data_IF_636662235812
#
_entry.id   IF_636662235812
#
_cell.length_a   1.000
_cell.length_b   1.000
_cell.length_c   1.000
_cell.angle_alpha   90.00
_cell.angle_beta   90.00
_cell.angle_gamma   90.00
#
_symmetry.space_group_name_H-M   'P 1'
#
loop_
_entity.id
_entity.type
_entity.pdbx_description
1 polymer ?
#
# COMPACT_ATOMS: atom_id res chain seq x y z
N UNK A 1 -14.57 -12.84 43.06
CA UNK A 1 -13.19 -12.73 43.07
C UNK A 1 -12.75 -13.40 43.99
N UNK A 2 -12.14 -14.74 44.18
CA UNK A 2 -11.75 -15.41 45.22
C UNK A 2 -10.41 -15.85 44.70
N UNK A 3 -9.62 -15.97 43.84
CA UNK A 3 -8.99 -16.88 43.05
C UNK A 3 -7.34 -16.41 43.85
N UNK A 4 -7.12 -14.98 43.75
CA UNK A 4 -6.17 -14.22 44.64
C UNK A 4 -5.85 -14.48 46.57
N UNK A 5 -6.93 -15.50 46.80
CA UNK A 5 -7.34 -15.46 48.28
C UNK A 5 -6.18 -16.42 48.91
N UNK A 6 -6.44 -17.35 47.39
CA UNK A 6 -6.35 -18.98 47.76
C UNK A 6 -4.72 -18.91 46.34
N UNK A 7 -4.46 -18.32 46.36
CA UNK A 7 -2.99 -17.98 46.13
C UNK A 7 -1.84 -17.41 46.69
N UNK A 8 -0.44 -17.91 47.56
CA UNK A 8 0.29 -18.05 48.00
C UNK A 8 1.49 -18.13 47.32
N UNK A 9 2.12 -16.44 47.04
CA UNK A 9 3.36 -16.72 46.23
C UNK A 9 4.31 -17.43 46.98
N UNK A 10 4.73 -17.18 48.21
CA UNK A 10 5.74 -18.40 49.11
C UNK A 10 5.08 -19.80 49.01
N UNK A 11 3.52 -20.13 49.00
CA UNK A 11 3.29 -21.50 48.84
C UNK A 11 3.65 -21.66 47.26
N UNK A 12 3.48 -21.28 46.27
CA UNK A 12 3.61 -21.44 45.23
C UNK A 12 5.56 -21.99 45.11
N UNK A 13 6.24 -21.19 45.56
CA UNK A 13 7.50 -21.45 45.09
C UNK A 13 8.01 -22.58 46.06
N UNK A 14 7.67 -22.80 47.40
CA UNK A 14 7.81 -23.95 48.22
C UNK A 14 7.45 -25.43 47.75
N UNK A 15 6.52 -25.25 46.79
CA UNK A 15 5.68 -26.11 46.13
C UNK A 15 6.67 -26.63 44.82
N UNK A 16 7.36 -25.48 43.94
CA UNK A 16 7.90 -25.68 43.01
C UNK A 16 9.39 -26.15 43.45
N UNK A 17 9.90 -25.66 44.20
CA UNK A 17 11.40 -26.50 45.10
C UNK A 17 10.86 -27.53 45.73
N UNK A 18 10.28 -28.01 46.38
CA UNK A 18 9.44 -29.97 46.18
C UNK A 18 9.55 -30.83 45.31
N UNK A 19 8.94 -30.09 43.98
CA UNK A 19 9.03 -30.62 42.88
C UNK A 19 9.70 -30.90 42.08
N UNK A 20 10.68 -30.07 42.47
CA UNK A 20 12.48 -29.81 41.58
C UNK A 20 13.03 -30.49 42.18
N UNK A 21 13.03 -30.14 43.58
CA UNK A 21 13.91 -31.74 44.64
C UNK A 21 13.95 -32.64 44.20
N UNK A 22 12.68 -33.56 44.31
CA UNK A 22 11.87 -34.88 43.62
C UNK A 22 12.54 -34.98 42.80
N UNK A 23 12.62 -34.19 41.88
CA UNK A 23 12.76 -35.36 39.77
C UNK A 23 14.42 -35.46 40.00
N UNK A 24 14.17 -36.70 39.61
CA UNK A 24 15.21 -37.26 39.58
C UNK A 24 16.33 -36.86 37.72
N UNK A 25 15.27 -36.06 37.15
CA UNK A 25 15.61 -35.87 36.14
C UNK A 25 15.84 -34.14 35.72
N UNK A 26 15.51 -33.25 36.93
CA UNK A 26 15.75 -31.69 36.83
C UNK A 26 16.63 -31.23 36.43
N UNK A 27 17.84 -31.68 35.85
CA UNK A 27 19.01 -31.03 35.20
C UNK A 27 18.79 -30.93 34.10
N UNK A 28 17.95 -32.27 33.55
CA UNK A 28 17.94 -32.46 31.74
C UNK A 28 16.89 -32.11 31.71
N UNK A 29 16.10 -31.58 32.38
CA UNK A 29 14.49 -31.05 32.04
C UNK A 29 14.90 -29.26 31.43
N UNK A 30 15.79 -29.13 32.69
CA UNK A 30 16.23 -27.90 32.63
C UNK A 30 17.45 -27.04 31.28
N UNK A 31 18.27 -28.63 31.08
CA UNK A 31 18.87 -27.97 30.00
C UNK A 31 18.48 -27.79 28.93
N UNK A 32 17.03 -28.92 29.11
CA UNK A 32 16.45 -28.73 27.35
C UNK A 32 15.87 -27.90 27.31
N UNK A 33 15.12 -27.27 28.43
CA UNK A 33 14.08 -26.04 28.46
C UNK A 33 15.00 -24.90 28.14
N UNK A 34 16.40 -24.29 28.57
CA UNK A 34 17.09 -23.47 27.93
C UNK A 34 17.54 -23.92 27.25
N UNK A 35 17.57 -24.61 26.36
CA UNK A 35 18.68 -25.05 24.99
C UNK A 35 17.05 -24.92 23.62
N UNK A 36 16.44 -25.33 24.54
CA UNK A 36 14.55 -25.18 23.12
C UNK A 36 14.35 -23.21 23.30
N UNK A 37 14.35 -22.87 24.33
CA UNK A 37 14.50 -21.07 24.82
C UNK A 37 15.44 -20.31 24.04
N UNK A 38 16.48 -20.73 24.14
CA UNK A 38 17.89 -20.57 23.50
C UNK A 38 17.82 -20.62 22.00
N UNK A 39 17.68 -21.61 21.50
CA UNK A 39 17.31 -21.90 19.96
C UNK A 39 16.60 -21.26 19.47
N UNK A 40 15.37 -21.34 20.39
CA UNK A 40 13.88 -20.33 19.79
C UNK A 40 14.56 -18.80 19.59
N UNK A 41 14.91 -18.57 20.23
CA UNK A 41 15.24 -16.71 20.24
C UNK A 41 16.73 -16.87 19.50
N UNK A 42 17.72 -17.69 19.13
CA UNK A 42 18.71 -17.50 17.98
C UNK A 42 18.29 -17.53 16.77
N UNK A 43 16.64 -18.03 16.23
CA UNK A 43 16.11 -17.85 15.21
C UNK A 43 15.86 -16.59 15.05
N UNK A 44 15.46 -15.33 15.90
CA UNK A 44 15.04 -14.43 15.91
C UNK A 44 16.41 -13.25 15.74
N UNK A 45 17.40 -13.76 16.47
CA UNK A 45 18.48 -12.82 16.08
C UNK A 45 19.05 -12.00 14.52
N UNK A 46 18.29 -10.74 14.43
CA UNK A 46 18.70 -10.55 13.07
C UNK A 46 20.10 -10.49 12.39
N UNK A 47 20.71 -10.87 11.53
CA UNK A 47 21.86 -10.83 11.05
C UNK A 47 21.93 -9.06 10.99
N UNK A 48 23.77 -8.91 11.76
CA UNK A 48 23.85 -7.24 11.68
C UNK A 48 23.42 -7.02 10.53
N UNK A 49 23.09 -6.00 10.26
CA UNK A 49 23.12 -4.88 9.25
C UNK A 49 24.58 -4.03 9.12
N UNK A 50 24.74 -4.98 7.73
CA UNK A 50 26.61 -4.29 7.49
C UNK A 50 25.31 -2.58 7.32
N UNK A 51 26.40 -1.81 7.63
CA UNK A 51 25.96 -0.17 7.56
C UNK A 51 24.83 -0.02 6.60
N UNK A 52 23.94 1.24 6.88
CA UNK A 52 23.01 1.70 6.00
C UNK A 52 23.37 1.71 4.62
N UNK A 53 22.82 1.29 3.77
CA UNK A 53 23.29 1.07 2.27
C UNK A 53 23.81 3.20 2.06
N UNK A 54 24.88 3.27 1.09
CA UNK A 54 25.26 4.74 1.37
C UNK A 54 24.15 5.19 0.52
N UNK A 55 23.37 6.56 0.58
CA UNK A 55 22.49 6.83 -0.26
C UNK A 55 23.08 6.97 -2.05
N UNK A 56 22.03 6.73 -2.55
CA UNK A 56 22.31 6.98 -3.79
C UNK A 56 22.29 7.78 -4.61
N UNK A 57 23.20 7.89 -5.32
CA UNK A 57 24.13 9.50 -6.14
C UNK A 57 22.58 9.81 -6.87
N UNK A 58 21.92 10.32 -7.19
CA UNK A 58 21.02 10.46 -8.02
C UNK A 58 21.61 11.48 -8.90
N UNK A 59 21.75 10.82 -10.39
CA UNK A 59 22.02 11.81 -11.57
C UNK A 59 20.70 12.10 -12.11
N UNK A 60 20.58 13.32 -12.45
CA UNK A 60 19.63 14.01 -13.00
C UNK A 60 19.80 14.15 -14.39
N UNK A 61 18.86 13.33 -15.20
CA UNK A 61 19.06 13.75 -16.90
C UNK A 61 18.09 14.36 -17.20
N UNK A 62 18.69 15.32 -17.21
CA UNK A 62 17.85 16.26 -17.30
C UNK A 62 17.51 16.18 -19.53
N UNK A 63 16.58 15.86 -19.78
CA UNK A 63 16.17 15.04 -21.32
C UNK A 63 15.73 16.32 -22.40
N UNK A 64 15.98 17.60 -21.34
CA UNK A 64 15.33 18.84 -22.44
C UNK A 64 16.39 19.63 -22.19
N UNK A 65 16.90 20.24 -23.59
CA UNK A 65 17.71 21.43 -23.64
C UNK A 65 17.40 22.63 -22.63
N UNK A 66 18.77 22.87 -21.74
CA UNK A 66 18.31 24.18 -20.89
C UNK A 66 18.06 25.55 -21.52
N UNK A 67 18.42 25.50 -23.06
CA UNK A 67 18.74 26.96 -23.34
C UNK A 67 17.12 26.91 -24.38
N UNK A 68 16.10 26.16 -24.15
CA UNK A 68 14.99 25.95 -24.90
C UNK A 68 14.06 27.09 -25.21
N UNK A 69 13.72 27.69 -25.82
CA UNK A 69 12.87 28.84 -25.92
C UNK A 69 11.15 28.22 -25.40
N UNK A 70 10.54 29.23 -24.69
CA UNK A 70 8.76 29.23 -24.38
C UNK A 70 8.30 28.25 -25.87
N UNK A 71 8.70 28.96 -26.72
CA UNK A 71 7.57 28.78 -28.19
C UNK A 71 8.01 27.67 -28.75
N UNK A 72 9.01 26.95 -28.59
CA UNK A 72 9.37 25.63 -28.59
C UNK A 72 9.07 24.51 -27.83
N UNK A 73 8.65 24.59 -26.31
CA UNK A 73 8.20 24.22 -25.42
C UNK A 73 6.70 24.26 -25.60
N UNK A 74 6.03 24.92 -26.03
CA UNK A 74 4.68 25.01 -26.68
C UNK A 74 4.39 24.41 -27.74
N UNK A 75 5.18 24.44 -28.99
CA UNK A 75 4.99 23.91 -30.34
C UNK A 75 5.37 22.30 -29.38
N UNK A 76 6.23 21.97 -28.75
CA UNK A 76 6.44 20.39 -28.31
C UNK A 76 5.14 20.09 -27.71
N UNK A 77 4.88 20.62 -26.65
CA UNK A 77 3.47 20.37 -25.64
C UNK A 77 2.12 20.06 -26.83
N UNK A 78 2.04 21.13 -27.63
CA UNK A 78 1.08 21.14 -28.62
C UNK A 78 0.91 19.92 -29.32
N UNK A 79 2.44 19.40 -30.19
CA UNK A 79 2.36 18.35 -30.99
C UNK A 79 2.45 16.86 -30.08
N UNK A 80 2.63 16.96 -28.96
CA UNK A 80 2.73 15.59 -28.14
C UNK A 80 1.02 15.75 -27.22
N UNK A 81 -0.03 16.83 -27.28
CA UNK A 81 -1.19 16.53 -27.32
C UNK A 81 -1.36 15.97 -27.99
N UNK A 82 -1.48 16.91 -29.51
CA UNK A 82 -2.34 16.06 -30.55
C UNK A 82 -1.80 14.68 -31.10
N UNK A 83 -0.40 14.30 -30.61
CA UNK A 83 -0.44 12.43 -30.31
C UNK A 83 -0.77 11.46 -29.42
N UNK A 84 -1.41 12.36 -28.25
CA UNK A 84 -1.89 12.08 -27.33
C UNK A 84 -3.58 11.40 -27.48
N UNK A 85 -4.22 12.71 -28.27
CA UNK A 85 -5.73 12.92 -28.20
C UNK A 85 -5.91 11.55 -29.63
N UNK A 86 -5.08 11.55 -30.66
CA UNK A 86 -5.20 10.82 -32.00
C UNK A 86 -4.75 9.24 -31.21
N UNK A 87 -3.78 9.04 -30.33
CA UNK A 87 -3.65 7.73 -29.72
C UNK A 87 -4.93 7.60 -28.83
N UNK A 88 -5.67 8.12 -27.78
CA UNK A 88 -6.77 7.86 -27.11
C UNK A 88 -7.74 7.75 -28.13
N UNK A 89 -8.00 8.65 -29.21
CA UNK A 89 -9.33 8.49 -30.25
C UNK A 89 -9.19 6.62 -30.67
N UNK A 90 -8.09 6.32 -31.16
CA UNK A 90 -7.93 5.10 -31.71
C UNK A 90 -8.14 4.12 -31.08
N UNK A 91 -7.77 4.03 -29.59
CA UNK A 91 -7.94 3.36 -28.63
C UNK A 91 -9.23 3.13 -28.22
N UNK A 92 -9.76 4.34 -27.92
CA UNK A 92 -11.22 4.53 -27.32
C UNK A 92 -12.46 3.73 -29.03
N UNK A 93 -11.97 3.69 -30.07
CA UNK A 93 -12.55 3.05 -31.48
C UNK A 93 -12.12 1.52 -31.25
N UNK A 94 -11.12 1.20 -30.97
CA UNK A 94 -10.45 -0.32 -30.65
C UNK A 94 -11.07 -0.72 -29.74
N UNK A 95 -11.45 -0.19 -28.18
CA UNK A 95 -12.59 -0.70 -27.42
C UNK A 95 -14.11 -0.47 -27.51
N UNK A 96 -14.53 0.31 -28.00
CA UNK A 96 -16.13 0.36 -29.12
C UNK A 96 -16.09 -1.09 -29.53
N UNK A 97 -15.12 -1.25 -30.87
CA UNK A 97 -15.18 -2.46 -31.57
C UNK A 97 -14.87 -4.18 -30.87
N UNK A 98 -14.31 -4.09 -29.44
CA UNK A 98 -14.10 -5.06 -28.90
C UNK A 98 -15.37 -5.58 -28.43
N UNK A 99 -15.77 -4.34 -27.47
CA UNK A 99 -17.24 -4.43 -26.97
C UNK A 99 -18.56 -5.00 -28.12
N UNK A 100 -18.49 -4.34 -29.07
CA UNK A 100 -19.23 -4.91 -30.13
C UNK A 100 -18.77 -5.75 -30.68
N UNK A 101 -17.89 -6.98 -30.30
CA UNK A 101 -17.48 -8.27 -31.08
C UNK A 101 -18.07 -8.67 -29.81
N UNK A 102 -18.14 -8.42 -28.38
CA UNK A 102 -18.96 -9.60 -27.61
C UNK A 102 -20.25 -9.42 -26.87
N UNK A 103 -20.22 -8.25 -27.73
CA UNK A 103 -22.23 -8.35 -27.51
C UNK A 103 -22.62 -9.14 -28.60
N UNK A 104 -21.71 -9.39 -29.83
CA UNK A 104 -22.42 -10.23 -30.82
C UNK A 104 -22.14 -11.96 -30.37
N UNK A 105 -20.73 -11.65 -30.19
CA UNK A 105 -21.03 -13.14 -29.11
C UNK A 105 -21.82 -13.74 -28.20
N UNK A 106 -21.89 -12.76 -27.23
CA UNK A 106 -22.86 -13.01 -26.16
C UNK A 106 -24.33 -13.31 -26.91
N UNK A 107 -24.54 -12.56 -27.51
CA UNK A 107 -26.04 -12.60 -28.79
C UNK A 107 -26.16 -14.09 -29.52
N UNK A 108 -25.34 -14.22 -30.03
CA UNK A 108 -24.85 -15.58 -31.04
C UNK A 108 -25.07 -16.90 -30.06
N UNK A 109 -24.62 -16.99 -28.81
CA UNK A 109 -24.54 -17.42 -27.65
C UNK A 109 -25.81 -18.22 -26.89
N UNK A 110 -26.18 -16.93 -27.08
CA UNK A 110 -27.78 -17.38 -26.39
C UNK A 110 -27.90 -16.02 -25.10
N UNK A 111 -27.29 -15.47 -24.81
CA UNK A 111 -26.95 -14.65 -24.00
C UNK A 111 -27.72 -13.25 -23.98
N UNK A 112 -28.68 -12.78 -23.28
CA UNK A 112 -29.56 -11.70 -23.42
C UNK A 112 -28.66 -10.29 -22.92
N UNK A 113 -28.15 -10.22 -23.97
CA UNK A 113 -27.22 -9.01 -23.60
C UNK A 113 -27.26 -7.23 -23.10
N UNK A 114 -28.87 -7.20 -23.88
CA UNK A 114 -29.83 -5.87 -23.79
C UNK A 114 -29.88 -5.66 -22.50
N UNK A 115 -30.78 -6.83 -21.60
CA UNK A 115 -31.21 -6.70 -20.31
C UNK A 115 -30.08 -6.76 -19.27
N UNK A 116 -28.57 -6.98 -19.56
CA UNK A 116 -27.77 -6.91 -18.85
C UNK A 116 -27.24 -5.80 -19.01
N UNK A 117 -27.08 -5.24 -19.88
CA UNK A 117 -26.71 -3.21 -20.43
C UNK A 117 -27.23 -2.71 -19.48
N UNK A 118 -28.85 -3.26 -19.58
CA UNK A 118 -29.66 -2.10 -18.61
C UNK A 118 -30.03 -2.51 -16.85
N UNK A 119 -29.40 -3.37 -16.73
CA UNK A 119 -28.73 -3.92 -15.33
C UNK A 119 -27.70 -3.10 -14.59
N UNK A 120 -26.51 -3.37 -15.80
CA UNK A 120 -25.04 -2.31 -15.29
C UNK A 120 -25.38 -0.85 -15.29
N UNK A 121 -25.84 -0.21 -16.22
CA UNK A 121 -26.56 1.06 -16.33
C UNK A 121 -27.24 1.82 -14.72
N UNK A 122 -28.49 0.67 -14.33
CA UNK A 122 -28.58 1.31 -13.36
C UNK A 122 -27.97 1.15 -11.60
N UNK A 123 -27.23 0.25 -12.29
CA UNK A 123 -26.24 -0.20 -10.95
C UNK A 123 -24.82 1.18 -10.78
N UNK A 124 -24.72 1.53 -11.79
CA UNK A 124 -23.75 2.65 -12.45
C UNK A 124 -24.04 3.48 -11.91
N UNK A 125 -25.40 4.10 -12.50
CA UNK A 125 -26.06 5.38 -12.09
C UNK A 125 -26.62 4.94 -10.26
N UNK A 126 -26.05 4.43 -9.57
CA UNK A 126 -26.70 3.96 -8.27
C UNK A 126 -25.50 4.48 -7.69
N UNK A 127 -24.22 3.81 -7.83
CA UNK A 127 -22.90 3.52 -7.68
C UNK A 127 -22.30 5.10 -7.73
N UNK A 128 -22.62 5.91 -9.06
CA UNK A 128 -22.48 7.24 -9.20
C UNK A 128 -23.12 8.05 -8.56
N UNK A 129 -24.65 8.12 -7.77
CA UNK A 129 -25.28 8.90 -7.15
C UNK A 129 -24.77 8.57 -5.06
N UNK A 130 -24.36 7.51 -4.87
CA UNK A 130 -24.03 6.89 -3.68
C UNK A 130 -22.39 7.57 -3.38
N UNK A 131 -21.66 7.61 -4.69
CA UNK A 131 -20.16 8.47 -4.49
C UNK A 131 -20.55 9.67 -4.26
N UNK A 132 -21.64 10.70 -5.24
CA UNK A 132 -21.67 11.89 -5.36
C UNK A 132 -22.04 12.22 -3.84
N UNK A 133 -22.81 11.37 -3.14
CA UNK A 133 -23.36 11.53 -1.82
C UNK A 133 -22.43 11.34 -0.45
N UNK A 134 -21.58 10.86 -0.73
CA UNK A 134 -20.64 10.33 -0.12
C UNK A 134 -18.90 11.03 -0.58
N UNK A 135 -19.43 12.02 -1.20
CA UNK A 135 -17.96 12.94 -1.67
C UNK A 135 -17.78 13.97 -1.12
N UNK A 136 -16.54 13.99 0.27
CA UNK A 136 -16.37 15.19 1.37
C UNK A 136 -16.36 16.32 0.25
N UNK A 137 -17.04 17.33 1.00
CA UNK A 137 -16.94 19.11 0.00
C UNK A 137 -15.61 18.88 -0.38
N UNK A 138 -15.40 19.68 -1.61
CA UNK A 138 -14.08 20.01 -1.77
C UNK A 138 -13.59 20.84 -0.84
N UNK A 139 -12.12 20.81 -0.77
CA UNK A 139 -11.21 20.86 -0.29
C UNK A 139 -11.19 22.53 -0.66
N UNK A 140 -11.65 23.54 0.52
CA UNK A 140 -11.43 24.85 0.52
C UNK A 140 -10.29 25.77 -0.33
N UNK A 141 -10.34 26.04 -1.24
CA UNK A 141 -9.15 26.26 -1.80
C UNK A 141 -8.48 27.20 -1.22
N UNK A 142 -7.63 26.41 -0.25
CA UNK A 142 -6.71 27.57 0.90
C UNK A 142 -5.47 27.80 -0.44
N UNK A 143 -5.90 28.87 -0.94
CA UNK A 143 -4.55 29.89 -1.57
C UNK A 143 -3.27 29.28 -0.58
N UNK A 144 -1.84 28.67 -1.24
CA UNK A 144 -0.92 28.01 -1.08
C UNK A 144 -0.22 29.85 -0.65
N UNK A 145 -0.28 29.31 0.87
CA UNK A 145 0.47 30.42 1.56
C UNK A 145 1.83 30.09 1.38
N UNK A 146 2.15 31.40 0.37
CA UNK A 146 3.37 31.44 0.34
C UNK A 146 4.15 31.74 1.53
N UNK A 147 5.41 30.65 2.14
CA UNK A 147 5.80 30.70 3.44
C UNK A 147 7.02 31.92 2.45
N UNK A 148 7.32 32.97 3.28
CA UNK A 148 8.13 34.03 3.15
C UNK A 148 9.26 33.28 3.48
N UNK A 149 9.90 33.47 2.41
CA UNK A 149 11.45 32.77 2.29
C UNK A 149 12.26 33.63 3.73
N UNK A 150 12.79 32.56 4.27
CA UNK A 150 13.35 33.15 5.34
C UNK A 150 15.31 32.52 4.92
N UNK A 151 15.44 33.60 4.26
CA UNK A 151 17.02 33.82 3.44
C UNK A 151 17.48 35.16 2.87
N UNK A 152 17.37 35.65 4.21
CA UNK A 152 18.07 37.23 4.03
C UNK A 152 18.49 37.52 5.77
N UNK A 153 19.62 36.65 6.32
CA UNK A 153 20.18 37.17 7.51
C UNK A 153 21.23 36.78 7.51
N UNK A 154 22.41 37.28 7.11
CA UNK A 154 23.93 36.85 7.10
C UNK A 154 24.80 38.08 5.88
N UNK A 155 24.94 38.67 6.99
CA UNK A 155 26.28 39.68 6.68
C UNK A 155 27.67 39.19 6.57
#
# INVERSE_FOLDING_TARGET
MGFWRNVSPSGAVADFVSVWRDNPHRWRVLAVSIAATTGLMMLFIPESQLAEPPRPKITYITTFDPERTEQEIIASNLENQKRKEELEARLAEAEERRKDMYRALGRATGLDVDAMEEEIAREQAAEEAAREAAAPPPPETGIYQETPNQAESGE
#
